data_IF_133977522914
#
_entry.id   IF_133977522914
#
_cell.length_a   1.000
_cell.length_b   1.000
_cell.length_c   1.000
_cell.angle_alpha   90.00
_cell.angle_beta   90.00
_cell.angle_gamma   90.00
#
_symmetry.space_group_name_H-M   'P 1'
#
loop_
_entity.id
_entity.type
_entity.pdbx_description
1 polymer ?
#
# COMPACT_ATOMS: atom_id res chain seq x y z
N UNK A 1 20.64 18.32 11.67
CA UNK A 1 19.31 18.52 11.85
C UNK A 1 18.67 19.64 12.01
N UNK A 2 19.47 20.57 13.38
CA UNK A 2 18.85 21.78 13.94
C UNK A 2 18.73 22.38 12.96
N UNK A 3 19.41 23.17 11.74
CA UNK A 3 19.10 23.95 10.57
C UNK A 3 17.99 24.28 9.60
N UNK A 4 17.70 22.42 9.75
CA UNK A 4 16.64 22.35 8.71
C UNK A 4 15.23 23.29 8.25
N UNK A 5 14.53 23.62 9.60
CA UNK A 5 13.46 24.23 10.28
C UNK A 5 13.67 25.43 9.52
N UNK A 6 14.86 26.07 9.77
CA UNK A 6 15.16 27.56 9.22
C UNK A 6 15.62 27.24 7.89
N UNK A 7 15.81 27.20 7.04
CA UNK A 7 16.27 26.52 6.39
C UNK A 7 14.59 26.34 5.09
N UNK A 8 13.97 25.84 5.85
CA UNK A 8 12.19 25.58 5.57
C UNK A 8 11.41 26.82 5.28
N UNK A 9 11.65 27.65 6.56
CA UNK A 9 11.17 28.82 6.54
C UNK A 9 11.70 29.96 5.63
N UNK A 10 13.03 30.30 5.25
CA UNK A 10 13.40 31.01 4.45
C UNK A 10 13.27 30.66 2.42
N UNK A 11 13.26 29.41 2.51
CA UNK A 11 12.25 29.02 0.96
C UNK A 11 10.95 29.30 1.01
N UNK A 12 10.45 28.66 2.42
CA UNK A 12 9.19 29.71 2.01
C UNK A 12 8.58 31.18 1.96
N UNK A 13 9.98 32.13 2.50
CA UNK A 13 9.74 33.43 2.52
C UNK A 13 10.48 33.48 1.49
N UNK A 14 10.71 33.53 0.88
CA UNK A 14 11.67 33.35 -0.87
C UNK A 14 10.89 33.15 -2.12
N UNK A 15 9.83 32.16 -1.08
CA UNK A 15 8.84 31.46 -2.26
C UNK A 15 7.45 32.46 -2.51
N UNK A 16 7.30 33.21 -1.03
CA UNK A 16 6.30 34.44 -1.16
C UNK A 16 6.78 35.62 -1.54
N UNK A 17 8.12 36.31 -1.80
CA UNK A 17 8.48 36.90 -2.19
C UNK A 17 9.26 37.05 -3.46
N UNK A 18 8.88 35.98 -4.47
CA UNK A 18 9.19 35.85 -5.60
C UNK A 18 8.02 36.38 -6.02
N UNK A 19 7.81 37.53 -6.87
CA UNK A 19 6.39 38.06 -8.01
C UNK A 19 6.65 37.37 -8.73
N UNK A 20 5.55 36.51 -9.32
CA UNK A 20 4.84 36.03 -10.46
C UNK A 20 4.96 37.37 -11.55
N UNK A 21 5.83 36.54 -12.59
CA UNK A 21 5.57 37.19 -14.02
C UNK A 21 4.74 37.23 -15.03
N UNK A 22 3.37 36.61 -14.31
CA UNK A 22 2.23 36.28 -14.67
C UNK A 22 1.39 37.00 -15.18
N UNK A 23 1.53 38.14 -14.17
CA UNK A 23 0.28 39.49 -14.49
C UNK A 23 1.32 40.36 -15.29
N UNK A 24 0.28 40.73 -16.26
CA UNK A 24 0.68 42.12 -17.17
C UNK A 24 0.84 43.75 -15.87
N UNK A 25 0.25 43.27 -14.95
CA UNK A 25 0.17 44.36 -13.70
C UNK A 25 1.31 44.19 -12.79
N UNK A 26 2.00 43.78 -12.53
CA UNK A 26 3.52 43.30 -11.61
C UNK A 26 2.71 43.02 -10.18
N UNK A 27 1.42 42.61 -10.11
CA UNK A 27 0.59 42.10 -8.78
C UNK A 27 1.54 41.00 -8.46
N UNK A 28 1.83 40.41 -6.70
CA UNK A 28 2.26 38.78 -6.86
C UNK A 28 1.07 38.26 -7.10
N UNK A 29 0.72 36.95 -7.13
CA UNK A 29 -0.33 35.85 -7.14
C UNK A 29 -0.69 35.90 -5.44
N UNK A 30 0.40 35.85 -4.82
CA UNK A 30 0.23 35.93 -3.03
C UNK A 30 -0.50 37.00 -2.77
N UNK A 31 -0.34 38.63 -3.42
CA UNK A 31 -1.16 39.45 -3.00
C UNK A 31 -2.38 39.75 -3.21
N UNK A 32 -3.04 39.17 -4.85
CA UNK A 32 -4.09 39.04 -5.13
C UNK A 32 -5.05 37.96 -4.40
N UNK A 33 -4.43 37.15 -3.41
CA UNK A 33 -4.96 35.89 -2.76
C UNK A 33 -4.94 35.70 -2.06
N UNK A 34 -5.35 37.42 -1.03
CA UNK A 34 -4.97 37.39 0.58
C UNK A 34 -5.23 36.38 1.62
N UNK A 35 -6.05 35.26 1.47
CA UNK A 35 -6.37 33.86 2.48
C UNK A 35 -5.03 32.73 2.11
N UNK A 36 -4.24 32.99 0.74
CA UNK A 36 -2.95 32.14 0.52
C UNK A 36 -1.66 32.87 1.20
N UNK A 37 -2.01 34.22 1.00
CA UNK A 37 -0.65 35.06 2.12
C UNK A 37 -0.93 34.55 3.17
N UNK A 38 -2.34 35.12 4.08
CA UNK A 38 -2.65 34.68 5.19
C UNK A 38 -1.82 33.28 5.40
N UNK A 39 -2.40 32.26 5.06
CA UNK A 39 -1.93 30.83 4.97
C UNK A 39 -0.37 30.49 5.31
N UNK A 40 0.22 31.31 4.05
CA UNK A 40 1.87 30.98 3.83
C UNK A 40 2.50 31.81 4.90
N UNK A 41 1.73 33.14 5.32
CA UNK A 41 2.26 33.76 6.46
C UNK A 41 2.83 33.31 7.70
N UNK A 42 1.16 32.67 8.35
CA UNK A 42 1.26 31.84 9.14
C UNK A 42 1.98 30.66 9.09
N UNK A 43 2.15 29.86 7.77
CA UNK A 43 3.44 28.59 8.62
C UNK A 43 4.58 28.86 8.36
N UNK A 44 4.91 30.07 7.37
CA UNK A 44 6.31 30.64 7.50
C UNK A 44 6.79 31.35 8.75
N UNK A 45 6.08 32.19 9.61
CA UNK A 45 6.09 32.33 11.33
C UNK A 45 6.33 30.82 11.81
N UNK A 46 5.60 29.62 12.12
CA UNK A 46 5.36 28.19 12.71
C UNK A 46 6.92 27.57 12.49
N UNK A 47 7.30 27.86 11.17
CA UNK A 47 8.50 27.24 10.93
C UNK A 47 9.54 28.23 11.44
N UNK A 48 9.35 28.77 11.28
CA UNK A 48 10.94 30.07 11.78
C UNK A 48 10.59 30.15 13.57
N UNK A 49 9.43 29.55 14.26
CA UNK A 49 9.50 29.61 15.85
C UNK A 49 9.85 28.24 15.86
N UNK A 50 9.38 26.88 14.93
CA UNK A 50 10.20 25.70 15.68
C UNK A 50 11.51 25.54 14.92
N UNK A 51 12.27 26.45 14.35
CA UNK A 51 13.95 26.80 14.40
C UNK A 51 14.72 27.95 15.61
N UNK A 52 13.68 28.38 16.22
CA UNK A 52 14.41 28.79 17.60
C UNK A 52 14.97 28.05 18.74
N UNK A 53 16.29 27.97 19.32
CA UNK A 53 17.05 27.44 20.13
C UNK A 53 16.24 27.17 21.80
N UNK A 54 14.90 27.62 21.71
CA UNK A 54 13.92 27.35 23.00
C UNK A 54 13.07 26.13 22.60
N UNK A 55 13.12 25.54 22.21
CA UNK A 55 12.59 24.27 21.46
C UNK A 55 12.03 23.30 22.12
N UNK A 56 11.16 23.17 23.01
CA UNK A 56 10.47 21.88 23.59
C UNK A 56 9.28 21.59 22.69
N UNK A 57 8.87 22.80 21.80
CA UNK A 57 7.61 23.74 21.33
C UNK A 57 7.53 23.23 19.85
N UNK A 58 8.76 22.76 19.13
CA UNK A 58 9.15 22.52 17.87
C UNK A 58 8.48 21.88 17.29
N UNK A 59 7.99 20.24 17.45
CA UNK A 59 7.20 19.77 16.75
C UNK A 59 5.44 20.36 16.56
N UNK A 60 5.30 20.24 17.89
CA UNK A 60 3.92 21.20 17.70
C UNK A 60 3.40 22.57 16.66
N UNK A 61 4.64 23.63 16.60
CA UNK A 61 4.51 24.32 15.59
C UNK A 61 5.05 23.87 14.32
N UNK A 62 5.91 22.72 13.84
CA UNK A 62 5.84 22.31 12.72
C UNK A 62 4.33 21.66 12.19
N UNK A 63 3.90 20.91 12.92
CA UNK A 63 2.01 20.41 12.40
C UNK A 63 1.40 21.23 12.54
N UNK A 64 1.76 22.75 13.41
CA UNK A 64 0.50 23.46 13.21
C UNK A 64 0.74 24.34 11.89
N UNK A 65 2.34 25.11 11.32
CA UNK A 65 2.73 25.93 10.38
C UNK A 65 2.22 24.39 8.87
N UNK A 66 2.60 23.56 9.02
CA UNK A 66 2.17 22.61 7.94
C UNK A 66 0.80 22.19 8.11
N UNK A 67 -0.58 22.63 8.60
CA UNK A 67 -1.76 22.67 8.66
C UNK A 67 -2.23 24.19 8.39
N UNK A 68 -1.74 24.91 8.38
CA UNK A 68 -1.86 25.89 7.85
C UNK A 68 -1.59 26.30 7.00
N UNK A 69 -0.21 26.05 6.12
CA UNK A 69 0.45 26.43 4.83
C UNK A 69 -0.12 25.74 3.91
N UNK A 70 -0.43 24.01 4.13
CA UNK A 70 -1.10 23.19 3.18
C UNK A 70 -2.11 24.28 2.10
N UNK A 71 -3.53 25.33 2.74
CA UNK A 71 -4.39 25.91 1.58
C UNK A 71 -3.50 26.40 0.97
N UNK A 72 -2.73 27.26 1.05
CA UNK A 72 -2.01 28.54 0.17
C UNK A 72 -1.54 27.80 -0.98
N UNK A 73 -0.65 26.54 -1.10
CA UNK A 73 -1.08 26.10 -2.62
C UNK A 73 -1.77 25.88 -3.47
N UNK A 74 -2.61 25.58 -3.05
CA UNK A 74 -3.91 25.02 -3.59
C UNK A 74 -4.78 25.72 -3.71
N UNK A 75 -4.91 27.27 -2.98
CA UNK A 75 -5.75 27.93 -3.64
C UNK A 75 -5.00 28.58 -4.88
N UNK A 76 -3.66 29.10 -4.78
CA UNK A 76 -2.79 29.72 -5.86
C UNK A 76 -3.04 28.66 -7.17
N UNK A 77 -2.73 27.46 -7.13
CA UNK A 77 -3.32 26.54 -8.18
C UNK A 77 -4.79 26.50 -8.63
N UNK A 78 -5.61 26.79 -7.92
CA UNK A 78 -6.78 27.02 -7.94
C UNK A 78 -7.42 28.15 -9.14
N UNK A 79 -6.51 29.08 -8.47
CA UNK A 79 -7.42 30.57 -8.82
C UNK A 79 -6.15 30.77 -10.34
N UNK A 80 -5.13 29.83 -10.81
CA UNK A 80 -4.61 30.01 -11.87
C UNK A 80 -4.01 28.81 -12.33
N UNK A 81 -4.60 27.61 -12.94
CA UNK A 81 -4.57 26.67 -13.52
C UNK A 81 -3.87 26.60 -14.67
N UNK A 82 -3.24 25.50 -15.09
CA UNK A 82 -2.00 25.20 -15.98
C UNK A 82 -0.96 26.34 -15.62
N UNK A 83 -0.67 27.64 -14.58
CA UNK A 83 0.39 28.62 -14.56
C UNK A 83 1.67 27.66 -13.57
N UNK A 84 1.51 26.69 -13.22
CA UNK A 84 2.33 25.82 -12.59
C UNK A 84 4.26 26.05 -13.42
N UNK A 85 4.32 26.21 -14.39
CA UNK A 85 5.52 26.57 -15.06
C UNK A 85 5.84 28.40 -15.03
N UNK A 86 4.40 29.02 -14.30
CA UNK A 86 4.56 30.68 -15.11
C UNK A 86 5.07 30.83 -13.25
N UNK A 87 4.85 30.05 -11.96
CA UNK A 87 5.02 30.54 -10.79
C UNK A 87 6.13 29.82 -9.86
N UNK A 88 7.09 30.53 -10.26
CA UNK A 88 8.79 29.72 -9.65
C UNK A 88 8.36 29.54 -7.58
N UNK A 89 7.54 30.99 -7.55
CA UNK A 89 7.28 31.21 -6.21
C UNK A 89 6.92 30.39 -5.35
N UNK A 90 6.18 29.55 -6.09
CA UNK A 90 4.84 28.05 -5.43
C UNK A 90 5.64 27.04 -4.99
N UNK A 91 6.59 26.89 -6.12
CA UNK A 91 7.42 25.62 -6.17
C UNK A 91 8.69 25.58 -4.80
N UNK A 92 9.17 26.72 -4.85
CA UNK A 92 10.63 27.25 -3.45
C UNK A 92 9.39 27.18 -2.21
N UNK A 93 8.14 27.73 -2.34
CA UNK A 93 7.16 27.43 -1.04
C UNK A 93 7.13 26.10 -0.97
N UNK A 94 6.53 24.94 -1.73
CA UNK A 94 6.36 23.60 -1.41
C UNK A 94 7.54 23.26 -1.07
N UNK A 95 8.68 23.25 -1.54
CA UNK A 95 10.41 22.86 -1.19
C UNK A 95 10.41 23.20 0.40
N UNK A 96 10.08 23.93 0.60
CA UNK A 96 10.24 24.82 2.08
C UNK A 96 8.78 24.13 2.73
N UNK A 97 7.98 23.81 2.82
CA UNK A 97 6.59 23.00 3.12
C UNK A 97 6.98 21.42 3.05
N UNK A 98 7.40 21.05 2.25
CA UNK A 98 8.40 19.76 2.30
C UNK A 98 9.33 19.48 3.46
N UNK A 99 10.08 20.31 3.36
CA UNK A 99 11.06 20.22 4.47
C UNK A 99 10.75 20.30 5.87
N UNK A 100 9.46 21.04 6.21
CA UNK A 100 8.73 21.30 7.17
C UNK A 100 8.45 20.11 7.64
N UNK A 101 7.65 18.99 6.57
CA UNK A 101 7.13 18.02 6.92
C UNK A 101 7.84 17.57 7.09
N UNK A 102 9.21 16.89 6.39
CA UNK A 102 10.36 16.09 6.98
C UNK A 102 10.78 16.38 8.08
N UNK A 103 10.94 17.53 8.60
CA UNK A 103 11.55 17.79 10.14
C UNK A 103 10.17 17.21 10.75
N UNK A 104 9.21 17.78 10.48
CA UNK A 104 8.31 16.90 11.65
C UNK A 104 7.96 15.73 11.32
N UNK A 105 8.12 14.70 11.14
CA UNK A 105 8.16 13.00 10.22
C UNK A 105 9.64 12.69 11.62
N UNK A 106 10.40 13.36 11.06
CA UNK A 106 11.67 12.70 11.57
C UNK A 106 11.46 13.08 13.07
N UNK A 107 10.88 14.02 13.97
CA UNK A 107 10.30 14.38 15.17
C UNK A 107 9.79 13.62 15.80
N UNK A 108 8.81 13.30 14.93
CA UNK A 108 7.44 12.34 15.46
C UNK A 108 8.45 10.93 15.40
N UNK A 109 9.64 10.74 14.71
CA UNK A 109 9.96 9.42 14.56
C UNK A 109 10.81 9.11 16.11
N UNK A 110 11.67 10.44 16.65
CA UNK A 110 11.93 10.39 17.41
C UNK A 110 11.61 10.11 19.20
N UNK A 111 10.42 10.71 19.20
CA UNK A 111 9.55 10.80 19.89
C UNK A 111 8.52 9.11 19.84
N UNK A 112 8.87 8.42 18.98
CA UNK A 112 7.74 6.97 18.80
C UNK A 112 8.80 6.30 19.59
N UNK A 113 9.41 6.15 21.12
CA UNK A 113 10.15 4.74 21.54
C UNK A 113 9.21 4.05 21.79
N UNK A 114 10.02 2.43 21.38
CA UNK A 114 9.48 1.71 21.58
C UNK A 114 9.43 1.75 23.50
N UNK A 115 7.98 1.15 23.81
CA UNK A 115 7.88 0.41 24.83
C UNK A 115 6.60 1.48 25.74
N UNK A 116 5.83 2.59 25.14
CA UNK A 116 4.95 3.14 25.42
C UNK A 116 3.28 3.09 24.46
N UNK A 117 2.09 2.87 24.79
CA UNK A 117 1.40 2.84 24.47
C UNK A 117 0.94 4.38 23.65
N UNK A 118 1.69 5.30 24.05
CA UNK A 118 1.31 6.81 22.96
C UNK A 118 2.56 6.34 22.10
N UNK A 119 3.21 5.78 22.26
CA UNK A 119 4.48 5.94 21.56
C UNK A 119 4.19 4.70 19.82
N UNK A 120 3.22 4.09 20.52
CA UNK A 120 3.08 3.59 19.39
C UNK A 120 1.86 3.89 18.17
N UNK A 121 0.92 4.86 18.71
CA UNK A 121 0.01 5.71 17.88
C UNK A 121 0.58 6.58 17.10
N UNK A 122 1.69 7.23 17.98
CA UNK A 122 2.87 8.33 17.65
C UNK A 122 3.80 7.42 16.08
N UNK A 123 3.78 6.18 16.15
CA UNK A 123 4.95 5.68 15.32
C UNK A 123 4.19 5.37 14.20
N UNK A 124 2.87 5.11 13.89
CA UNK A 124 2.13 5.45 13.08
C UNK A 124 1.64 6.64 12.09
N UNK A 125 2.01 7.63 13.44
CA UNK A 125 1.57 8.97 12.68
C UNK A 125 2.65 9.64 11.70
N UNK A 126 4.24 9.51 11.64
CA UNK A 126 5.36 9.94 10.32
C UNK A 126 5.08 9.20 9.00
N UNK A 127 4.88 7.81 9.31
CA UNK A 127 4.18 7.09 7.88
C UNK A 127 3.01 7.41 7.51
N UNK A 128 1.86 8.00 8.16
CA UNK A 128 0.53 8.79 7.56
C UNK A 128 0.88 10.11 7.43
N UNK A 129 1.53 10.75 8.05
CA UNK A 129 1.73 12.18 7.32
C UNK A 129 2.87 12.02 6.24
N UNK A 130 3.83 11.19 5.69
CA UNK A 130 4.55 11.19 4.86
C UNK A 130 2.99 10.62 3.25
N UNK A 131 2.78 9.37 3.87
CA UNK A 131 1.44 9.25 2.96
C UNK A 131 0.64 10.36 2.22
N UNK A 132 0.09 11.39 3.40
CA UNK A 132 -0.63 12.27 3.26
C UNK A 132 0.22 12.96 2.13
N UNK A 133 1.49 13.57 2.67
CA UNK A 133 2.32 14.33 2.15
C UNK A 133 2.39 14.00 0.25
N UNK A 134 2.47 12.73 0.03
CA UNK A 134 2.29 12.26 -1.17
C UNK A 134 1.21 12.31 -1.80
N UNK A 135 0.60 12.45 -1.56
CA UNK A 135 -1.38 12.45 -2.34
C UNK A 135 -1.13 14.38 -2.44
N UNK A 136 -0.72 15.02 -1.52
CA UNK A 136 -0.81 16.41 -1.98
C UNK A 136 0.23 16.82 -2.57
N UNK A 137 1.34 16.67 -2.60
CA UNK A 137 2.23 17.12 -3.84
C UNK A 137 1.24 16.43 -4.99
N UNK A 138 0.70 15.48 -5.26
CA UNK A 138 0.63 14.75 -6.13
C UNK A 138 -0.54 15.23 -6.67
N UNK A 139 -1.64 16.12 -5.65
CA UNK A 139 -3.00 17.06 -5.78
C UNK A 139 -2.48 18.63 -6.52
N UNK A 140 -1.52 18.88 -5.93
CA UNK A 140 -1.04 20.08 -6.34
C UNK A 140 -0.44 20.44 -7.67
N UNK A 141 0.75 19.25 -8.01
CA UNK A 141 1.30 18.79 -9.13
C UNK A 141 0.86 18.97 -10.66
N UNK A 142 -0.58 17.84 -10.59
CA UNK A 142 -1.33 17.66 -11.25
C UNK A 142 -2.39 19.29 -11.97
N UNK A 143 -2.88 19.71 -10.48
CA UNK A 143 -3.76 20.98 -10.74
C UNK A 143 -2.86 22.02 -11.38
N UNK A 144 -1.48 22.04 -10.53
CA UNK A 144 -0.95 23.27 -11.02
C UNK A 144 -0.05 23.17 -12.53
N UNK A 145 -0.01 21.63 -12.88
CA UNK A 145 0.84 21.54 -14.40
C UNK A 145 -0.77 21.71 -15.19
N UNK A 146 -1.68 21.52 -14.88
CA UNK A 146 -2.96 21.45 -15.17
C UNK A 146 -2.80 20.49 -16.36
N UNK A 147 -2.58 19.05 -15.57
CA UNK A 147 -2.30 18.15 -16.68
C UNK A 147 -3.54 17.04 -16.39
N UNK A 148 -4.29 17.27 -17.91
CA UNK A 148 -5.17 16.35 -18.58
C UNK A 148 -5.85 15.43 -17.27
N UNK A 149 -7.00 15.35 -17.16
CA UNK A 149 -7.80 14.28 -16.20
C UNK A 149 -7.88 12.82 -16.57
N UNK A 150 -7.52 12.96 -17.72
CA UNK A 150 -7.43 11.54 -18.76
C UNK A 150 -5.81 10.78 -18.90
N UNK A 151 -5.02 11.74 -18.53
CA UNK A 151 -3.69 11.12 -18.50
C UNK A 151 -3.44 10.71 -17.05
N UNK A 152 -3.86 11.57 -16.27
CA UNK A 152 -3.43 11.18 -14.32
C UNK A 152 -4.79 12.85 -13.69
N UNK A 153 -5.62 12.08 -13.08
CA UNK A 153 -6.75 12.22 -12.04
C UNK A 153 -5.64 12.95 -10.98
N UNK A 154 -6.44 14.18 -10.32
CA UNK A 154 -6.18 14.66 -9.12
C UNK A 154 -6.74 13.52 -8.17
N UNK A 155 -5.90 13.37 -6.64
CA UNK A 155 -6.94 12.87 -5.83
C UNK A 155 -8.26 13.47 -5.27
N UNK A 156 -8.11 14.37 -5.63
CA UNK A 156 -9.69 14.74 -5.23
C UNK A 156 -10.84 14.45 -6.13
N UNK A 157 -10.47 14.26 -7.53
CA UNK A 157 -11.34 13.60 -8.53
C UNK A 157 -11.67 12.30 -8.44
N UNK A 158 -10.26 11.35 -7.84
CA UNK A 158 -10.36 10.04 -6.91
C UNK A 158 -11.67 9.92 -6.24
N UNK A 159 -11.45 10.89 -5.45
CA UNK A 159 -12.17 10.97 -4.23
C UNK A 159 -13.55 10.78 -4.20
N UNK A 160 -13.77 12.21 -5.22
CA UNK A 160 -15.31 12.20 -5.36
C UNK A 160 -15.85 11.02 -6.35
N UNK A 161 -14.98 10.32 -7.02
CA UNK A 161 -15.49 9.06 -8.03
C UNK A 161 -15.78 8.04 -6.92
N UNK A 162 -15.14 7.81 -5.97
CA UNK A 162 -14.88 6.81 -4.99
C UNK A 162 -16.38 7.44 -3.75
N UNK A 163 -16.51 7.87 -3.80
CA UNK A 163 -18.29 8.40 -3.47
C UNK A 163 -19.20 8.58 -4.28
N UNK A 164 -19.68 8.97 -5.34
CA UNK A 164 -20.55 9.27 -6.11
C UNK A 164 -20.53 7.60 -6.39
N UNK A 165 -19.64 6.80 -7.04
CA UNK A 165 -19.94 5.43 -7.86
C UNK A 165 -19.95 4.51 -6.39
N UNK A 166 -19.93 4.12 -5.08
CA UNK A 166 -19.96 3.63 -4.71
C UNK A 166 -20.78 2.38 -4.33
N UNK A 167 -21.84 2.25 -4.89
CA UNK A 167 -22.33 1.42 -5.04
C UNK A 167 -21.81 0.23 -6.13
N UNK A 168 -21.35 0.77 -7.15
CA UNK A 168 -20.92 -0.01 -8.22
C UNK A 168 -19.57 -0.78 -8.28
N UNK A 169 -18.73 0.54 -7.24
CA UNK A 169 -17.42 -0.17 -7.21
C UNK A 169 -17.15 -1.19 -5.87
N UNK A 170 -18.95 -1.35 -4.89
CA UNK A 170 -19.17 -2.19 -4.02
C UNK A 170 -19.39 -4.03 -4.47
N UNK A 171 -20.53 -3.43 -5.95
CA UNK A 171 -20.93 -4.44 -6.39
C UNK A 171 -19.34 -5.59 -6.94
N UNK A 172 -18.22 -4.37 -7.92
CA UNK A 172 -16.95 -4.95 -8.39
C UNK A 172 -16.21 -5.54 -6.76
N UNK A 173 -16.29 -4.82 -5.97
CA UNK A 173 -15.64 -5.38 -4.73
C UNK A 173 -16.04 -6.63 -4.29
N UNK A 174 -17.38 -6.94 -4.38
CA UNK A 174 -18.14 -8.52 -3.80
C UNK A 174 -17.58 -9.37 -4.93
N UNK A 175 -17.71 -8.88 -6.09
CA UNK A 175 -17.43 -10.01 -7.38
C UNK A 175 -16.18 -10.58 -7.33
N UNK A 176 -15.23 -9.13 -7.32
CA UNK A 176 -13.93 -9.71 -7.86
C UNK A 176 -12.85 -10.36 -6.18
N UNK A 177 -13.00 -9.83 -5.24
CA UNK A 177 -12.57 -10.03 -3.59
C UNK A 177 -13.12 -11.38 -3.26
N UNK A 178 -14.53 -10.75 -2.78
CA UNK A 178 -15.28 -11.52 -1.62
C UNK A 178 -15.66 -13.18 -2.22
N UNK A 179 -16.25 -13.18 -3.43
CA UNK A 179 -16.36 -14.52 -4.35
C UNK A 179 -14.52 -15.13 -4.82
N UNK A 180 -14.09 -14.54 -5.68
CA UNK A 180 -13.08 -14.91 -6.54
C UNK A 180 -11.96 -14.61 -5.40
N UNK A 181 -11.38 -13.78 -5.19
CA UNK A 181 -10.02 -14.15 -4.25
C UNK A 181 -10.27 -14.94 -3.40
N UNK A 182 -11.16 -14.62 -2.18
CA UNK A 182 -11.28 -15.22 -0.85
C UNK A 182 -11.25 -16.59 -1.37
N UNK A 183 -12.62 -17.27 -2.07
CA UNK A 183 -12.28 -18.79 -2.58
C UNK A 183 -11.49 -19.11 -3.37
N UNK A 184 -10.44 -18.73 -4.48
CA UNK A 184 -8.92 -18.50 -5.08
C UNK A 184 -8.41 -19.22 -4.11
N UNK A 185 -8.16 -18.15 -3.15
CA UNK A 185 -7.16 -18.06 -2.27
C UNK A 185 -7.00 -19.31 -0.75
N UNK A 186 -7.96 -19.34 -0.58
CA UNK A 186 -8.78 -20.40 0.18
C UNK A 186 -8.47 -22.17 -0.18
N UNK A 187 -8.77 -22.16 -1.30
CA UNK A 187 -8.62 -23.51 -2.30
C UNK A 187 -7.18 -23.63 -2.73
N UNK A 188 -6.56 -22.62 -3.04
CA UNK A 188 -5.14 -22.36 -3.93
C UNK A 188 -3.95 -23.12 -2.78
N UNK A 189 -4.47 -21.98 -1.56
CA UNK A 189 -3.48 -22.08 -0.55
C UNK A 189 -3.89 -23.63 0.35
N UNK A 190 -5.19 -24.04 0.19
CA UNK A 190 -5.63 -25.56 1.37
C UNK A 190 -5.12 -26.26 0.28
N UNK A 191 -5.12 -26.34 -1.19
CA UNK A 191 -4.50 -27.81 -1.64
C UNK A 191 -3.40 -27.53 -1.67
N UNK A 192 -2.33 -26.49 -1.76
CA UNK A 192 -1.12 -26.34 -1.55
C UNK A 192 -0.41 -26.71 -0.44
N UNK A 193 -1.25 -26.23 0.73
CA UNK A 193 -0.88 -27.27 2.22
C UNK A 193 -0.95 -28.42 2.52
N UNK A 194 -2.16 -29.38 2.36
CA UNK A 194 -2.60 -30.63 1.77
C UNK A 194 -1.55 -31.18 0.97
N UNK A 195 -1.21 -30.84 -0.09
CA UNK A 195 0.09 -31.44 -0.89
C UNK A 195 1.07 -31.08 -0.43
N UNK A 196 1.56 -30.32 0.50
CA UNK A 196 2.76 -29.91 0.77
C UNK A 196 2.84 -31.60 2.16
N UNK A 197 2.04 -31.42 2.96
CA UNK A 197 1.73 -32.53 3.56
C UNK A 197 2.19 -33.95 3.34
N UNK A 198 1.13 -34.26 2.02
CA UNK A 198 1.69 -35.51 1.41
C UNK A 198 2.84 -35.89 0.82
N UNK A 199 3.54 -34.63 0.16
CA UNK A 199 4.62 -34.83 -0.73
C UNK A 199 5.95 -34.64 0.57
N UNK A 200 5.38 -34.27 1.83
CA UNK A 200 6.29 -34.53 2.96
C UNK A 200 6.14 -36.14 3.31
N UNK A 201 5.78 -37.14 3.28
CA UNK A 201 5.38 -38.37 4.01
C UNK A 201 5.64 -39.01 2.35
N UNK A 202 5.83 -38.78 1.35
CA UNK A 202 5.74 -39.63 0.42
C UNK A 202 7.25 -39.01 -0.43
N UNK A 203 8.29 -39.58 -0.45
CA UNK A 203 9.32 -39.20 -1.59
C UNK A 203 9.52 -39.13 -2.79
N UNK A 204 8.35 -40.18 -3.31
CA UNK A 204 8.25 -39.73 -5.12
C UNK A 204 7.20 -38.57 -5.50
N UNK A 205 6.36 -38.13 -4.32
CA UNK A 205 5.86 -36.33 -4.90
C UNK A 205 6.71 -35.97 -4.70
N UNK A 206 7.93 -36.18 -3.84
CA UNK A 206 9.25 -34.67 -3.67
C UNK A 206 9.91 -34.93 -4.72
N UNK A 207 10.23 -35.53 -5.57
CA UNK A 207 10.90 -35.58 -6.73
C UNK A 207 10.43 -35.42 -7.78
N UNK A 208 9.29 -35.50 -7.83
CA UNK A 208 8.21 -35.12 -8.97
C UNK A 208 7.70 -33.92 -8.63
N UNK A 209 7.43 -33.26 -7.68
CA UNK A 209 5.96 -32.21 -8.18
C UNK A 209 6.96 -30.71 -7.75
N UNK A 210 8.28 -30.93 -7.27
CA UNK A 210 8.95 -29.66 -7.05
C UNK A 210 9.54 -29.16 -8.54
N UNK A 211 10.29 -29.87 -9.51
CA UNK A 211 10.51 -29.61 -10.35
C UNK A 211 9.03 -28.86 -11.46
N UNK A 212 7.77 -29.31 -11.31
CA UNK A 212 7.25 -29.08 -11.65
C UNK A 212 6.48 -27.77 -11.41
N UNK A 213 6.62 -27.76 -10.06
CA UNK A 213 6.23 -26.39 -9.37
C UNK A 213 6.98 -25.16 -9.71
N UNK A 214 8.19 -25.43 -10.35
CA UNK A 214 9.17 -24.08 -10.71
C UNK A 214 8.33 -23.89 -12.13
N UNK A 215 8.35 -24.88 -12.98
CA UNK A 215 7.97 -24.78 -14.27
C UNK A 215 6.04 -23.95 -14.29
N UNK A 216 5.91 -24.20 -13.19
CA UNK A 216 4.32 -23.57 -13.60
C UNK A 216 3.87 -22.59 -12.96
N UNK A 217 5.19 -22.51 -12.12
CA UNK A 217 4.91 -20.79 -11.17
C UNK A 217 5.67 -19.76 -12.49
N UNK A 218 6.47 -20.50 -13.93
CA UNK A 218 6.78 -19.50 -14.75
C UNK A 218 5.89 -19.39 -15.07
N UNK A 219 4.97 -19.94 -15.49
CA UNK A 219 3.28 -19.84 -16.70
C UNK A 219 2.81 -18.72 -16.76
N UNK A 220 2.69 -17.69 -17.77
CA UNK A 220 2.28 -16.24 -17.29
C UNK A 220 0.60 -16.41 -16.99
N UNK A 221 0.69 -15.75 -16.33
CA UNK A 221 -1.11 -15.14 -15.83
C UNK A 221 -2.03 -15.22 -17.14
N UNK A 222 -2.00 -14.20 -17.77
CA UNK A 222 -2.40 -13.94 -18.97
C UNK A 222 -2.36 -14.67 -19.99
N UNK A 223 -1.77 -16.09 -20.51
CA UNK A 223 -1.97 -17.12 -20.88
C UNK A 223 -2.61 -18.32 -20.21
N UNK A 224 -2.95 -18.82 -19.17
CA UNK A 224 -3.75 -19.27 -18.11
C UNK A 224 -5.58 -18.64 -18.00
N UNK A 225 -5.28 -17.17 -17.71
CA UNK A 225 -6.90 -16.26 -17.40
C UNK A 225 -7.76 -16.68 -19.08
N UNK A 226 -7.73 -16.75 -20.40
CA UNK A 226 -8.86 -17.16 -21.08
C UNK A 226 -9.06 -18.78 -21.37
N UNK A 227 -7.91 -19.59 -20.83
CA UNK A 227 -8.08 -20.81 -20.89
C UNK A 227 -9.05 -21.25 -19.69
N UNK A 228 -8.90 -20.69 -18.78
CA UNK A 228 -9.85 -21.16 -17.48
C UNK A 228 -11.28 -20.32 -17.63
N UNK A 229 -11.38 -19.45 -18.38
CA UNK A 229 -13.08 -18.46 -18.52
C UNK A 229 -13.40 -20.05 -19.38
N UNK A 230 -12.71 -20.07 -20.79
CA UNK A 230 -13.23 -21.33 -21.86
C UNK A 230 -13.85 -22.40 -20.49
N UNK A 231 -13.20 -22.94 -19.89
CA UNK A 231 -13.64 -24.01 -18.77
C UNK A 231 -14.44 -23.64 -17.96
N UNK A 232 -14.65 -22.66 -17.25
CA UNK A 232 -15.13 -22.21 -15.95
C UNK A 232 -16.13 -21.13 -16.33
N UNK A 233 -16.10 -20.45 -17.94
CA UNK A 233 -17.50 -20.00 -17.82
C UNK A 233 -16.86 -18.18 -17.22
N UNK A 234 -17.39 -17.35 -17.37
CA UNK A 234 -17.55 -15.93 -17.50
C UNK A 234 -17.61 -15.40 -15.90
N UNK A 235 -18.39 -16.52 -15.31
CA UNK A 235 -18.30 -15.78 -13.89
C UNK A 235 -17.42 -15.97 -12.72
N UNK A 236 -17.31 -15.64 -11.57
CA UNK A 236 -16.25 -15.51 -10.31
C UNK A 236 -14.91 -17.03 -10.46
N UNK A 237 -15.42 -18.19 -10.66
CA UNK A 237 -15.02 -19.43 -10.50
C UNK A 237 -14.13 -19.81 -11.70
N UNK A 238 -14.29 -18.83 -12.80
CA UNK A 238 -12.89 -19.18 -13.62
C UNK A 238 -11.95 -18.58 -12.99
N UNK A 239 -12.27 -17.08 -12.32
CA UNK A 239 -11.15 -16.16 -11.50
C UNK A 239 -10.55 -16.43 -10.53
N UNK A 240 -11.39 -17.59 -9.51
CA UNK A 240 -11.21 -18.21 -8.67
C UNK A 240 -9.95 -19.32 -8.82
N UNK A 241 -10.46 -20.26 -10.23
CA UNK A 241 -9.55 -20.80 -10.70
C UNK A 241 -8.23 -20.72 -10.94
N UNK A 242 -7.84 -19.35 -11.68
CA UNK A 242 -6.62 -18.81 -12.01
C UNK A 242 -5.83 -18.62 -10.79
N UNK A 243 -6.66 -18.14 -9.67
CA UNK A 243 -5.68 -17.84 -8.39
C UNK A 243 -5.37 -19.17 -7.71
N UNK A 244 -6.46 -20.46 -7.62
CA UNK A 244 -5.69 -21.29 -7.54
C UNK A 244 -4.45 -21.71 -7.51
N UNK A 245 -4.42 -21.98 -9.16
CA UNK A 245 -3.30 -22.35 -9.93
C UNK A 245 -2.01 -21.66 -9.32
N UNK A 246 -2.12 -19.96 -9.08
CA UNK A 246 -0.82 -19.00 -8.71
C UNK A 246 -0.92 -19.17 -7.13
N UNK A 247 -1.37 -19.57 -6.10
CA UNK A 247 -1.81 -19.86 -4.94
C UNK A 247 -1.16 -20.95 -4.66
N UNK A 248 -1.00 -22.34 -5.25
CA UNK A 248 -1.09 -23.18 -4.89
C UNK A 248 0.78 -23.82 -4.61
N UNK A 249 1.36 -23.27 -5.93
CA UNK A 249 2.79 -23.61 -5.46
C UNK A 249 3.81 -22.83 -4.72
N UNK A 250 3.65 -21.55 -4.73
CA UNK A 250 4.04 -20.47 -3.73
C UNK A 250 3.59 -21.26 -2.11
N UNK A 251 2.58 -21.56 -1.79
CA UNK A 251 2.19 -22.35 -0.58
C UNK A 251 2.65 -24.07 -0.31
N UNK A 252 3.05 -24.45 -1.12
CA UNK A 252 3.23 -26.13 -1.51
C UNK A 252 4.87 -25.74 -1.07
N UNK A 253 5.65 -24.86 -2.03
CA UNK A 253 7.27 -24.73 -1.67
C UNK A 253 7.59 -24.28 -0.25
N UNK A 254 6.52 -23.63 0.19
CA UNK A 254 6.95 -22.36 1.26
C UNK A 254 6.53 -23.73 2.95
N UNK A 255 5.60 -24.54 2.68
CA UNK A 255 5.48 -24.96 3.29
C UNK A 255 6.01 -26.14 3.79
N UNK A 256 7.06 -26.69 2.68
CA UNK A 256 7.93 -28.01 2.67
C UNK A 256 9.13 -26.98 3.20
N UNK A 257 9.25 -26.28 2.76
CA UNK A 257 10.43 -25.45 3.43
C UNK A 257 10.58 -25.23 4.75
N UNK A 258 9.22 -24.87 5.19
CA UNK A 258 9.51 -24.75 6.73
C UNK A 258 9.18 -26.67 7.31
N UNK A 259 8.76 -27.20 6.84
CA UNK A 259 8.91 -28.35 7.66
C UNK A 259 10.28 -28.89 7.74
N UNK A 260 10.98 -28.45 6.61
CA UNK A 260 12.55 -28.57 6.51
C UNK A 260 13.72 -27.70 7.60
N UNK A 261 13.35 -26.73 8.23
CA UNK A 261 13.64 -26.28 8.99
C UNK A 261 13.71 -26.78 10.18
N UNK A 262 13.56 -27.91 10.26
CA UNK A 262 13.46 -28.19 11.96
C UNK A 262 14.90 -28.72 12.32
N UNK A 263 15.35 -27.87 13.53
CA UNK A 263 16.67 -28.81 13.82
C UNK A 263 17.07 -30.36 14.23
N UNK A 264 18.09 -30.92 13.53
CA UNK A 264 18.22 -32.26 13.42
C UNK A 264 17.95 -32.79 14.96
N UNK A 265 18.61 -32.13 16.20
CA UNK A 265 18.57 -32.31 17.73
C UNK A 265 17.26 -32.46 18.08
N UNK A 266 16.42 -31.83 17.63
CA UNK A 266 15.11 -31.91 18.01
C UNK A 266 14.14 -32.69 17.48
N UNK A 267 14.79 -33.15 16.24
CA UNK A 267 14.18 -34.21 15.11
C UNK A 267 14.62 -35.80 15.92
N UNK A 268 15.45 -35.48 16.26
CA UNK A 268 16.69 -37.13 16.99
C UNK A 268 15.98 -36.97 18.17
N UNK A 269 15.99 -36.14 19.03
CA UNK A 269 15.17 -36.31 20.51
C UNK A 269 13.57 -36.41 20.32
N UNK A 270 12.71 -36.73 19.55
CA UNK A 270 11.30 -36.80 18.84
C UNK A 270 11.45 -38.01 18.79
N UNK A 271 12.59 -38.96 18.10
CA UNK A 271 13.04 -40.14 17.55
C UNK A 271 13.00 -41.07 18.64
N UNK A 272 14.00 -40.25 19.71
CA UNK A 272 14.63 -41.27 20.96
C UNK A 272 13.63 -41.29 21.90
N UNK A 273 12.80 -40.17 21.77
CA UNK A 273 11.24 -40.55 22.95
C UNK A 273 9.97 -42.09 22.32
N UNK A 274 10.49 -41.91 20.96
CA UNK A 274 9.45 -42.97 20.09
C UNK A 274 8.08 -42.72 19.87
N UNK A 275 8.34 -41.05 19.37
CA UNK A 275 7.14 -40.44 19.00
C UNK A 275 6.73 -40.79 17.38
N UNK A 276 5.85 -40.93 17.04
CA UNK A 276 5.20 -41.67 16.26
C UNK A 276 4.85 -40.12 14.74
N UNK A 277 4.96 -40.80 13.72
CA UNK A 277 5.08 -39.26 12.65
C UNK A 277 4.18 -38.06 12.94
N UNK A 278 2.91 -38.50 13.22
CA UNK A 278 1.58 -37.49 13.62
C UNK A 278 2.10 -36.54 14.62
N UNK A 279 2.50 -37.23 16.07
CA UNK A 279 3.05 -36.73 16.85
C UNK A 279 4.56 -35.94 16.88
N UNK A 280 5.35 -36.18 15.70
CA UNK A 280 6.59 -35.64 15.11
C UNK A 280 5.92 -34.32 14.67
N UNK A 281 4.59 -34.40 13.84
CA UNK A 281 4.31 -33.20 13.05
C UNK A 281 3.47 -32.23 13.73
N UNK A 282 2.54 -32.52 14.32
CA UNK A 282 2.20 -31.65 15.08
C UNK A 282 2.24 -30.88 16.30
N UNK A 283 3.43 -31.62 17.18
CA UNK A 283 4.32 -31.41 17.95
C UNK A 283 5.18 -30.45 17.65
N UNK A 284 5.96 -30.76 16.71
CA UNK A 284 7.12 -30.14 16.38
C UNK A 284 7.36 -29.41 15.19
N UNK A 285 7.06 -29.94 13.94
CA UNK A 285 7.41 -29.65 12.46
C UNK A 285 6.28 -28.43 12.13
N UNK A 286 5.18 -28.58 12.49
CA UNK A 286 3.84 -27.93 12.15
C UNK A 286 4.10 -26.90 12.84
N UNK A 287 4.52 -26.79 14.13
CA UNK A 287 4.56 -25.46 14.70
C UNK A 287 5.62 -24.90 14.35
N UNK A 288 6.88 -25.35 13.96
CA UNK A 288 8.04 -24.68 13.17
C UNK A 288 7.34 -24.12 12.14
N UNK A 289 7.03 -24.60 11.61
CA UNK A 289 6.57 -24.74 10.07
C UNK A 289 5.54 -23.19 9.84
N UNK A 290 5.26 -22.33 11.28
CA UNK A 290 3.65 -21.28 11.30
C UNK A 290 4.16 -20.31 10.15
N UNK A 291 5.48 -19.80 10.32
CA UNK A 291 6.00 -18.72 10.32
C UNK A 291 6.20 -18.45 8.54
N UNK A 292 6.51 -19.46 8.14
CA UNK A 292 6.72 -20.04 6.57
C UNK A 292 5.37 -20.31 5.87
N UNK A 293 4.29 -20.88 6.69
CA UNK A 293 2.73 -20.70 5.90
C UNK A 293 2.73 -19.50 6.18
N UNK A 294 2.37 -18.84 7.06
CA UNK A 294 1.64 -17.40 6.76
C UNK A 294 2.81 -16.12 5.87
N UNK A 295 3.83 -16.65 6.00
CA UNK A 295 4.63 -15.70 4.94
C UNK A 295 4.13 -16.34 3.55
N UNK A 296 3.71 -17.35 3.23
CA UNK A 296 2.66 -17.93 1.82
C UNK A 296 1.52 -17.25 1.86
N UNK A 297 0.74 -17.67 2.88
CA UNK A 297 -0.56 -17.23 2.41
C UNK A 297 -0.50 -15.44 2.52
N UNK A 298 0.55 -14.94 3.42
CA UNK A 298 0.74 -13.35 3.15
C UNK A 298 1.01 -12.78 1.36
N UNK A 299 1.67 -13.76 0.88
CA UNK A 299 2.55 -13.71 -0.50
C UNK A 299 1.07 -13.83 -1.43
N UNK A 300 0.48 -14.86 -1.17
CA UNK A 300 -0.75 -15.77 -1.90
C UNK A 300 -1.99 -14.40 -1.81
N UNK A 301 -1.87 -13.53 -0.46
CA UNK A 301 -2.67 -12.86 -0.91
C UNK A 301 -2.48 -11.33 -1.77
N UNK A 302 -1.84 -11.04 -2.30
CA UNK A 302 -1.19 -10.38 -2.93
C UNK A 302 -1.56 -11.08 -4.19
N UNK A 303 -0.68 -11.88 -5.28
CA UNK A 303 -0.98 -13.24 -5.90
C UNK A 303 -2.35 -13.13 -6.33
N UNK A 304 -3.37 -13.44 -5.18
CA UNK A 304 -4.88 -13.33 -5.38
C UNK A 304 -5.75 -12.46 -5.98
N UNK A 305 -5.51 -11.49 -5.65
CA UNK A 305 -5.91 -10.03 -6.51
C UNK A 305 -5.40 -9.58 -7.72
N UNK A 306 -3.76 -9.90 -7.97
CA UNK A 306 -3.38 -9.78 -9.28
C UNK A 306 -4.42 -10.46 -10.13
N UNK A 307 -3.90 -11.85 -9.54
CA UNK A 307 -4.86 -12.88 -10.82
C UNK A 307 -5.94 -12.27 -10.65
N UNK A 308 -6.72 -11.91 -10.00
CA UNK A 308 -8.44 -11.73 -10.07
C UNK A 308 -8.78 -10.62 -11.16
N UNK A 309 -8.30 -10.06 -10.89
CA UNK A 309 -7.76 -8.20 -11.71
C UNK A 309 -7.79 -8.56 -12.92
N UNK A 310 -6.65 -9.20 -13.08
CA UNK A 310 -6.23 -9.68 -14.60
C UNK A 310 -6.87 -10.57 -15.22
N UNK A 311 -7.49 -11.73 -14.67
CA UNK A 311 -8.70 -13.05 -15.33
C UNK A 311 -9.80 -12.57 -15.22
N UNK A 312 -10.25 -11.27 -14.91
CA UNK A 312 -11.56 -10.19 -15.06
C UNK A 312 -11.00 -9.72 -16.85
N UNK A 313 -10.06 -9.28 -16.97
CA UNK A 313 -9.84 -8.61 -18.28
C UNK A 313 -10.21 -9.51 -19.71
N UNK A 314 -9.78 -10.60 -19.61
CA UNK A 314 -10.13 -11.74 -20.60
C UNK A 314 -11.77 -12.50 -20.23
N UNK A 315 -12.36 -11.85 -19.55
CA UNK A 315 -13.97 -12.06 -19.18
C UNK A 315 -14.40 -11.78 -17.83
N UNK A 316 -15.44 -11.51 -18.08
CA UNK A 316 -16.32 -11.03 -16.97
C UNK A 316 -17.68 -10.68 -17.30
N UNK A 317 -19.02 -10.94 -16.39
CA UNK A 317 -20.44 -10.57 -16.68
C UNK A 317 -20.47 -9.30 -16.76
N UNK A 318 -20.78 -8.51 -15.89
CA UNK A 318 -20.47 -7.21 -15.93
C UNK A 318 -20.38 -6.58 -14.57
N UNK A 319 -20.13 -7.03 -13.76
CA UNK A 319 -19.01 -6.57 -12.51
C UNK A 319 -17.97 -7.14 -12.51
N UNK A 320 -17.04 -6.22 -11.66
CA UNK A 320 -15.88 -7.28 -11.07
C UNK A 320 -14.48 -5.85 -11.64
N UNK A 321 -13.45 -6.06 -9.97
CA UNK A 321 -12.87 -4.54 -10.26
C UNK A 321 -11.71 -4.53 -11.91
N UNK A 322 -11.36 -5.70 -11.68
CA UNK A 322 -10.80 -5.79 -12.87
C UNK A 322 -11.32 -5.47 -14.72
N UNK A 323 -13.06 -5.86 -14.53
CA UNK A 323 -13.54 -5.38 -15.64
C UNK A 323 -13.85 -3.97 -15.66
N UNK A 324 -13.92 -3.61 -14.55
CA UNK A 324 -14.45 -2.09 -14.16
C UNK A 324 -13.24 -1.01 -14.95
N UNK A 325 -11.63 -1.70 -14.70
CA UNK A 325 -10.59 -0.91 -15.49
C UNK A 325 -10.57 -0.95 -16.23
N UNK A 326 -10.66 -2.48 -17.38
CA UNK A 326 -10.74 -2.61 -18.62
C UNK A 326 -11.52 -1.44 -19.33
N UNK A 327 -13.34 -0.98 -19.07
CA UNK A 327 -14.28 -0.80 -19.46
C UNK A 327 -14.06 0.53 -19.51
N UNK A 328 -13.63 1.25 -18.49
CA UNK A 328 -13.19 2.76 -17.99
C UNK A 328 -12.26 3.12 -19.04
N UNK A 329 -11.33 2.49 -18.44
CA UNK A 329 -10.25 2.86 -19.55
C UNK A 329 -10.54 3.18 -21.01
N UNK A 330 -11.00 2.21 -21.80
CA UNK A 330 -12.12 2.44 -22.87
C UNK A 330 -12.63 3.55 -23.05
N UNK A 331 -13.17 3.97 -22.39
CA UNK A 331 -13.96 5.30 -21.69
C UNK A 331 -13.18 6.36 -22.11
N UNK A 332 -11.92 6.40 -21.61
CA UNK A 332 -11.17 7.61 -21.10
C UNK A 332 -11.48 8.22 -19.54
N UNK A 333 -12.46 7.39 -18.65
CA UNK A 333 -12.76 7.37 -17.37
C UNK A 333 -11.52 7.09 -16.38
N UNK A 334 -10.61 7.85 -16.20
CA UNK A 334 -9.60 7.41 -15.81
C UNK A 334 -9.35 7.56 -14.39
N UNK A 335 -10.24 8.36 -14.00
CA UNK A 335 -10.56 8.46 -12.34
C UNK A 335 -11.11 7.59 -11.66
N UNK A 336 -12.31 7.06 -12.34
CA UNK A 336 -13.08 5.62 -12.30
C UNK A 336 -11.83 4.48 -11.62
N UNK A 337 -11.06 4.42 -12.73
CA UNK A 337 -9.81 3.38 -12.88
C UNK A 337 -8.94 3.64 -11.60
N UNK A 338 -8.72 4.83 -11.29
CA UNK A 338 -7.99 5.20 -9.85
C UNK A 338 -8.56 4.70 -8.75
N UNK A 339 -9.92 5.13 -9.10
CA UNK A 339 -11.00 5.09 -7.65
C UNK A 339 -10.97 3.46 -7.60
N UNK A 340 -11.22 2.64 -8.88
CA UNK A 340 -11.38 0.95 -9.04
C UNK A 340 -9.80 0.19 -8.37
N UNK A 341 -8.50 1.49 -8.78
CA UNK A 341 -7.42 0.85 -8.45
C UNK A 341 -7.23 0.83 -6.32
N UNK A 342 -7.60 2.00 -6.14
CA UNK A 342 -7.86 2.10 -4.68
C UNK A 342 -8.40 1.09 -3.96
N UNK A 343 -9.79 0.98 -4.24
CA UNK A 343 -10.62 0.14 -3.34
C UNK A 343 -9.65 -1.13 -4.04
N UNK A 344 -9.10 -1.24 -4.67
CA UNK A 344 -8.56 -3.29 -4.69
C UNK A 344 -7.38 -3.09 -3.91
N UNK A 345 -6.10 -1.88 -4.00
CA UNK A 345 -5.49 -1.70 -2.98
C UNK A 345 -5.71 -1.10 -1.44
N UNK A 346 -6.67 -1.19 -1.32
CA UNK A 346 -7.23 -1.00 -0.12
C UNK A 346 -7.66 -2.42 0.40
N UNK A 347 -8.44 -3.15 -0.30
CA UNK A 347 -8.95 -4.21 0.05
C UNK A 347 -8.17 -5.52 0.32
N UNK A 348 -6.94 -5.37 -0.98
CA UNK A 348 -5.47 -6.39 -0.49
C UNK A 348 -4.72 -6.11 0.42
N UNK A 349 -4.38 -4.90 0.86
CA UNK A 349 -4.06 -4.44 2.12
C UNK A 349 -4.25 -4.79 3.57
N UNK A 350 -5.71 -4.69 3.55
CA UNK A 350 -6.10 -5.34 4.75
C UNK A 350 -6.20 -6.65 4.77
N UNK A 351 -6.39 -7.23 3.35
CA UNK A 351 -6.65 -8.63 3.54
C UNK A 351 -5.09 -8.91 4.47
N UNK A 352 -4.08 -8.60 3.35
CA UNK A 352 -2.67 -9.07 3.90
C UNK A 352 -2.47 -8.69 5.40
N UNK A 353 -3.11 -7.41 6.04
CA UNK A 353 -3.11 -6.85 7.39
C UNK A 353 -4.06 -7.91 8.41
N UNK A 354 -4.53 -8.34 7.66
CA UNK A 354 -5.71 -9.43 8.49
C UNK A 354 -4.86 -10.67 8.82
N UNK A 355 -4.69 -11.00 7.88
CA UNK A 355 -3.14 -12.54 7.79
C UNK A 355 -2.29 -12.12 8.64
N UNK A 356 -1.46 -11.23 8.82
CA UNK A 356 -0.52 -10.91 9.32
C UNK A 356 -0.99 -10.60 11.02
N UNK A 357 -2.03 -10.24 11.29
CA UNK A 357 -2.39 -9.83 12.62
C UNK A 357 -2.73 -11.45 13.26
N UNK A 358 -3.42 -12.17 12.07
CA UNK A 358 -3.67 -13.78 12.92
C UNK A 358 -2.30 -14.65 13.09
N UNK A 359 -1.16 -14.22 12.09
CA UNK A 359 0.67 -14.37 12.63
C UNK A 359 0.88 -14.30 13.52
N UNK A 360 0.60 -13.06 13.61
CA UNK A 360 1.28 -12.13 15.10
C UNK A 360 0.82 -13.30 16.26
N UNK A 361 -0.51 -13.60 16.21
CA UNK A 361 -1.08 -14.07 17.37
C UNK A 361 -1.03 -16.21 17.44
N UNK A 362 -0.47 -16.62 16.43
CA UNK A 362 -0.13 -18.09 16.61
C UNK A 362 1.09 -17.81 16.56
N UNK A 363 1.96 -17.16 16.48
CA UNK A 363 3.57 -17.42 16.52
C UNK A 363 4.08 -16.58 17.75
N UNK A 364 4.05 -16.46 18.18
CA UNK A 364 4.11 -15.55 19.39
C UNK A 364 5.20 -16.08 20.08
N UNK A 365 5.51 -17.14 19.79
CA UNK A 365 6.80 -18.25 20.49
C UNK A 365 8.13 -17.54 19.43
N UNK A 366 7.73 -17.18 18.14
CA UNK A 366 9.49 -17.12 17.13
C UNK A 366 9.86 -16.16 17.73
N UNK A 367 11.20 -16.39 17.59
CA UNK A 367 12.25 -15.80 17.92
C UNK A 367 12.08 -14.37 17.16
N UNK A 368 11.66 -14.14 15.61
CA UNK A 368 11.38 -12.96 14.85
C UNK A 368 10.47 -11.92 15.59
N UNK A 369 9.66 -12.20 16.17
CA UNK A 369 8.74 -11.36 17.11
C UNK A 369 9.28 -11.03 18.31
N UNK A 370 10.09 -11.87 19.50
CA UNK A 370 10.90 -11.60 20.42
C UNK A 370 11.68 -10.12 20.27
N UNK A 371 12.43 -9.81 19.20
CA UNK A 371 13.36 -8.45 18.75
C UNK A 371 12.89 -7.58 18.85
N UNK A 372 11.05 -7.44 18.84
CA UNK A 372 10.56 -6.14 18.08
C UNK A 372 9.74 -5.97 19.77
N UNK A 373 9.78 -6.37 21.14
CA UNK A 373 9.63 -6.02 22.13
C UNK A 373 10.56 -5.42 22.98
#
# INVERSE_FOLDING_TARGET
MRRLPAIAAILMAAGMALAASVEPAGASPWLSHPAALACGALALLAAGWAATPRGDGGLPALLIGLLLGLPAPLILVDAYPAAGLALPGLWLYLIGLGLAAWCAMDRLADIARPGDHRGKALALAAPALFGFWLLYVWEVLVVGFGVPQILLPAPHQIGHQLASQAPVLWSDFRQTFLKAVLAGWAAGCGLGFLTAVAVDRIPFLQRGLLPLGNLVSAVPVVGIAPIMVMWFGFDWYSKAAVIVVMTFFPMLINTLAGFAEVDAMSRDLMRAYGASYWQSFFKLRLPNALPFIFNALKINSTLAMIGAIVAEFFGSPIAGMGFRISVEVARMNVDVVWATIAVAALAGSLFYWLIALVERNLTFWHASYRQRG
#
